data_IF_596434510044
#
_entry.id   IF_596434510044
#
_cell.length_a   1.000
_cell.length_b   1.000
_cell.length_c   1.000
_cell.angle_alpha   90.00
_cell.angle_beta   90.00
_cell.angle_gamma   90.00
#
_symmetry.space_group_name_H-M   'P 1'
#
loop_
_entity.id
_entity.type
_entity.pdbx_description
1 polymer ?
#
# COMPACT_ATOMS: atom_id res chain seq x y z
N UNK A 1 -15.79 7.49 -2.68
CA UNK A 1 -15.48 8.28 -1.53
C UNK A 1 -14.29 8.94 -2.35
N UNK A 2 -13.58 9.83 -2.15
CA UNK A 2 -12.48 10.45 -3.20
C UNK A 2 -11.45 10.57 -1.50
N UNK A 3 -10.24 10.23 -1.50
CA UNK A 3 -9.05 10.52 -0.78
C UNK A 3 -7.65 10.95 -0.79
N UNK A 4 -7.56 12.32 -0.36
CA UNK A 4 -6.08 12.52 -1.14
C UNK A 4 -4.90 12.34 -0.78
N UNK A 5 -4.08 11.86 -1.18
CA UNK A 5 -3.02 11.49 -0.58
C UNK A 5 -1.83 12.90 -0.86
N UNK A 6 -0.68 13.38 -0.04
CA UNK A 6 -0.23 14.31 -0.38
C UNK A 6 1.55 13.23 -0.44
N UNK A 7 2.16 13.44 -1.39
CA UNK A 7 3.57 12.93 -1.79
C UNK A 7 4.22 13.70 -1.78
N UNK A 8 5.78 13.36 -1.72
CA UNK A 8 7.15 13.73 -1.34
C UNK A 8 6.88 14.41 -3.27
N UNK A 9 7.86 15.60 -3.52
CA UNK A 9 8.17 15.78 -4.88
C UNK A 9 8.85 14.82 -5.67
N UNK A 10 9.95 14.25 -4.88
CA UNK A 10 10.80 12.74 -5.77
C UNK A 10 10.14 11.63 -5.64
N UNK A 11 8.74 11.51 -4.94
CA UNK A 11 8.16 10.17 -4.59
C UNK A 11 7.15 10.43 -5.85
N UNK A 12 6.23 11.44 -6.08
CA UNK A 12 5.63 12.00 -6.96
C UNK A 12 6.34 11.75 -9.13
N UNK A 13 7.31 12.20 -8.73
CA UNK A 13 8.43 12.17 -9.69
C UNK A 13 8.36 10.54 -10.36
N UNK A 14 8.77 9.44 -9.02
CA UNK A 14 8.84 8.33 -9.66
C UNK A 14 7.69 7.52 -9.90
N UNK A 15 6.75 8.03 -9.18
CA UNK A 15 5.30 8.04 -9.43
C UNK A 15 5.16 8.16 -11.52
N UNK A 16 4.92 9.28 -11.32
CA UNK A 16 5.18 9.24 -13.17
C UNK A 16 5.76 8.77 -13.58
N UNK A 17 7.40 8.75 -13.68
CA UNK A 17 8.15 7.25 -14.40
C UNK A 17 7.36 6.01 -14.33
N UNK A 18 6.94 5.45 -13.25
CA UNK A 18 6.07 4.40 -13.28
C UNK A 18 4.98 4.04 -14.32
N UNK A 19 3.90 5.68 -14.29
CA UNK A 19 2.73 6.00 -14.72
C UNK A 19 2.78 5.52 -16.19
N UNK A 20 4.29 6.46 -17.00
CA UNK A 20 4.83 6.67 -18.43
C UNK A 20 5.10 5.07 -19.10
N UNK A 21 5.85 4.38 -17.80
CA UNK A 21 6.48 2.84 -18.36
C UNK A 21 5.01 1.76 -18.43
N UNK A 22 3.96 2.02 -17.34
CA UNK A 22 2.95 1.11 -17.72
C UNK A 22 1.97 1.71 -18.55
N UNK A 23 2.00 2.89 -19.08
CA UNK A 23 0.86 2.95 -20.14
C UNK A 23 1.38 2.95 -21.71
N UNK A 24 3.08 2.74 -21.20
CA UNK A 24 4.17 2.22 -22.87
C UNK A 24 3.67 0.45 -22.84
N UNK A 25 3.49 0.01 -21.63
CA UNK A 25 3.77 -1.50 -21.49
C UNK A 25 2.19 -1.59 -21.95
N UNK A 26 0.91 -1.14 -21.48
CA UNK A 26 -0.54 -0.84 -21.75
C UNK A 26 -1.00 -1.00 -22.99
N UNK A 27 -0.16 -0.11 -23.85
CA UNK A 27 -0.79 0.87 -24.73
C UNK A 27 -1.82 1.78 -24.55
N UNK A 28 -2.15 2.04 -23.52
CA UNK A 28 -3.29 2.64 -22.94
C UNK A 28 -2.87 3.44 -21.72
N UNK A 29 -3.38 4.68 -22.04
CA UNK A 29 -3.51 6.00 -20.67
C UNK A 29 -3.68 5.20 -19.87
N UNK A 30 -3.47 5.43 -18.49
CA UNK A 30 -3.77 5.20 -17.04
C UNK A 30 -4.23 6.29 -15.99
N UNK A 31 -4.51 5.97 -15.05
CA UNK A 31 -4.98 6.99 -13.85
C UNK A 31 -4.19 6.57 -13.26
N UNK A 32 -3.69 7.39 -12.53
CA UNK A 32 -2.74 7.61 -10.85
C UNK A 32 -3.11 6.27 -10.05
N UNK A 33 -4.73 6.40 -10.05
CA UNK A 33 -5.45 5.38 -9.06
C UNK A 33 -4.96 3.90 -9.38
N UNK A 34 -4.76 3.46 -10.95
CA UNK A 34 -4.97 2.56 -11.60
C UNK A 34 -3.72 2.16 -11.38
N UNK A 35 -2.70 2.94 -11.07
CA UNK A 35 -1.42 3.01 -11.48
C UNK A 35 -0.92 2.20 -9.96
N UNK A 36 -1.46 2.97 -9.00
CA UNK A 36 -1.41 2.58 -7.01
C UNK A 36 -1.96 1.30 -7.24
N UNK A 37 -2.95 0.96 -7.96
CA UNK A 37 -3.29 -0.73 -7.65
C UNK A 37 -2.65 -1.59 -8.42
N UNK A 38 -2.30 -1.26 -9.31
CA UNK A 38 -1.15 -2.30 -10.01
C UNK A 38 -0.20 -2.20 -9.15
N UNK A 39 0.47 -1.50 -8.76
CA UNK A 39 1.82 -1.81 -8.03
C UNK A 39 1.58 -2.57 -6.84
N UNK A 40 0.24 -2.05 -5.80
CA UNK A 40 0.23 -2.51 -4.19
C UNK A 40 -0.51 -4.30 -5.44
N UNK A 41 -1.01 -4.50 -6.15
CA UNK A 41 -1.14 -5.94 -6.50
C UNK A 41 0.10 -6.43 -7.28
N UNK A 42 0.59 -5.99 -7.90
CA UNK A 42 2.01 -6.46 -8.28
C UNK A 42 2.88 -7.05 -7.09
N UNK A 43 3.40 -5.92 -6.28
CA UNK A 43 3.86 -5.63 -5.39
C UNK A 43 3.68 -6.66 -4.43
N UNK A 44 4.24 -8.03 -4.44
CA UNK A 44 4.47 -8.41 -3.48
C UNK A 44 5.21 -8.07 -2.23
N UNK A 45 4.54 -6.74 -2.10
CA UNK A 45 4.96 -6.26 -0.70
C UNK A 45 4.41 -6.49 0.05
N UNK A 46 5.19 -7.73 0.78
CA UNK A 46 5.26 -8.47 2.21
C UNK A 46 5.75 -6.69 3.17
N UNK A 47 5.06 -5.81 3.24
CA UNK A 47 5.22 -4.75 4.20
C UNK A 47 4.93 -5.93 5.30
N UNK A 48 6.04 -5.80 6.31
CA UNK A 48 5.79 -6.55 7.60
C UNK A 48 4.58 -5.36 8.19
N UNK A 49 3.68 -5.93 8.40
CA UNK A 49 2.63 -4.79 8.50
C UNK A 49 2.34 -4.63 9.91
N UNK A 50 3.08 -6.07 10.46
CA UNK A 50 3.71 -5.83 12.82
C UNK A 50 4.42 -4.83 12.49
N UNK A 51 5.65 -4.47 11.22
CA UNK A 51 6.25 -3.44 12.01
C UNK A 51 5.24 -2.12 11.75
N UNK A 52 4.96 -1.60 10.79
CA UNK A 52 4.43 -0.35 9.85
C UNK A 52 3.27 -0.11 11.29
N UNK A 53 2.39 -1.13 11.09
CA UNK A 53 1.06 -0.90 12.63
C UNK A 53 1.03 -1.15 14.02
N UNK A 54 2.57 -1.35 14.18
CA UNK A 54 3.11 -1.45 15.80
C UNK A 54 3.22 -0.04 15.99
N UNK A 55 3.81 0.92 14.87
CA UNK A 55 3.91 2.38 14.76
C UNK A 55 3.35 2.87 14.73
N UNK A 56 2.32 2.70 14.22
CA UNK A 56 0.68 3.48 14.09
C UNK A 56 -0.22 2.92 15.43
N UNK A 57 0.03 2.06 15.94
CA UNK A 57 -1.10 1.95 16.76
C UNK A 57 -1.94 2.54 18.21
N UNK A 58 -1.44 3.79 17.81
CA UNK A 58 -1.65 4.94 18.37
C UNK A 58 -2.72 5.87 17.46
N UNK A 59 -2.72 6.00 16.12
CA UNK A 59 -3.81 6.21 15.00
C UNK A 59 -4.45 5.77 14.29
N UNK A 60 -4.50 4.52 14.66
CA UNK A 60 -5.53 3.21 13.84
C UNK A 60 -6.63 3.06 14.32
N UNK A 61 -7.68 3.74 13.75
CA UNK A 61 -9.05 3.90 14.10
C UNK A 61 -9.44 2.08 13.97
N UNK A 62 -10.88 2.13 14.30
CA UNK A 62 -11.56 0.65 15.03
C UNK A 62 -11.28 -0.17 14.14
N UNK A 63 -11.26 -0.29 12.42
CA UNK A 63 -10.90 -1.26 11.53
C UNK A 63 -10.01 -1.17 11.76
N UNK A 64 -8.80 -0.61 11.84
CA UNK A 64 -7.24 -0.97 11.74
C UNK A 64 -6.94 -1.58 13.10
N UNK A 65 -7.39 -1.87 13.68
CA UNK A 65 -7.03 -2.49 15.18
C UNK A 65 -7.69 -3.92 15.11
N UNK A 66 -8.65 -4.08 14.78
CA UNK A 66 -9.29 -5.29 14.31
C UNK A 66 -8.50 -6.50 13.46
N UNK A 67 -7.98 -5.42 12.59
CA UNK A 67 -7.21 -6.35 11.35
C UNK A 67 -5.79 -6.47 12.14
N UNK A 68 -5.14 -5.42 13.17
CA UNK A 68 -4.08 -5.86 13.65
C UNK A 68 -3.81 -7.34 14.77
N UNK A 69 -5.33 -7.13 15.77
CA UNK A 69 -5.00 -8.20 16.44
C UNK A 69 -5.24 -9.06 15.58
N UNK A 70 -6.12 -9.54 14.47
CA UNK A 70 -6.48 -10.55 13.98
C UNK A 70 -5.09 -11.40 13.45
N UNK A 71 -4.25 -10.52 12.61
CA UNK A 71 -2.78 -10.91 11.91
C UNK A 71 -1.91 -11.24 13.05
N UNK A 72 -1.77 -10.75 14.20
CA UNK A 72 -1.02 -11.02 15.40
C UNK A 72 -1.50 -12.12 15.93
N UNK A 73 -2.66 -12.93 15.89
CA UNK A 73 -3.32 -14.11 16.33
C UNK A 73 -2.33 -15.30 15.56
N UNK A 74 -2.82 -14.59 14.00
CA UNK A 74 -1.98 -15.95 12.94
C UNK A 74 -0.68 -15.93 13.49
N UNK A 75 -0.01 -14.72 13.56
CA UNK A 75 1.59 -14.77 13.51
C UNK A 75 1.90 -15.59 15.12
N UNK A 76 1.14 -15.60 15.64
CA UNK A 76 1.44 -16.90 17.28
C UNK A 76 1.16 -17.87 17.10
N UNK A 77 -0.14 -18.35 16.04
CA UNK A 77 -0.46 -19.41 15.70
C UNK A 77 0.38 -19.99 14.64
N UNK A 78 1.58 -19.37 13.56
CA UNK A 78 2.71 -20.01 12.85
C UNK A 78 3.87 -20.01 13.76
N UNK A 79 4.17 -19.83 14.95
CA UNK A 79 5.45 -19.96 15.60
C UNK A 79 5.00 -20.90 16.71
N UNK A 80 4.38 -22.11 16.81
CA UNK A 80 4.31 -23.47 17.74
C UNK A 80 4.52 -24.41 16.69
#
# INVERSE_FOLDING_TARGET
MVTTIQLKEPTKLALFEVKNHLENVFGRSMSYDEVIEYLVKTSQVDIPFSRTVRKFRGVLGAEGRQIYEKMRQEELLNEK
#
